data_IF_242731092402
#
_entry.id   IF_242731092402
#
_cell.length_a   1.000
_cell.length_b   1.000
_cell.length_c   1.000
_cell.angle_alpha   90.00
_cell.angle_beta   90.00
_cell.angle_gamma   90.00
#
_symmetry.space_group_name_H-M   'P 1'
#
loop_
_entity.id
_entity.type
_entity.pdbx_description
1 polymer ?
#
# COMPACT_ATOMS: atom_id res chain seq x y z
N UNK A 1 1.83 -15.23 9.99
CA UNK A 1 2.18 -14.71 11.31
C UNK A 1 3.61 -14.55 10.89
N UNK A 2 4.43 -15.70 10.86
CA UNK A 2 5.78 -15.62 10.19
C UNK A 2 5.91 -14.72 8.82
N UNK A 3 5.62 -14.52 7.96
CA UNK A 3 5.66 -13.84 6.59
C UNK A 3 5.41 -12.17 7.11
N UNK A 4 4.36 -12.07 8.01
CA UNK A 4 4.10 -10.69 8.68
C UNK A 4 5.37 -10.03 9.73
N UNK A 5 6.24 -11.17 9.98
CA UNK A 5 6.97 -10.69 11.19
C UNK A 5 8.35 -10.64 10.42
N UNK A 6 8.39 -11.52 9.64
CA UNK A 6 9.62 -11.46 8.72
C UNK A 6 10.06 -9.95 7.54
N UNK A 7 8.44 -9.66 7.29
CA UNK A 7 8.18 -8.43 6.41
C UNK A 7 8.17 -7.11 7.09
N UNK A 8 7.57 -7.24 8.62
CA UNK A 8 7.86 -6.20 9.72
C UNK A 8 9.80 -5.77 9.90
N UNK A 9 9.94 -7.28 10.16
CA UNK A 9 11.55 -6.83 10.40
C UNK A 9 12.47 -6.09 9.38
N UNK A 10 12.19 -7.17 8.49
CA UNK A 10 12.71 -5.84 6.87
C UNK A 10 12.46 -5.00 6.87
N UNK A 11 11.29 -4.48 7.28
CA UNK A 11 11.27 -3.21 6.59
C UNK A 11 11.04 -1.79 7.07
N UNK A 12 11.45 -2.63 8.69
CA UNK A 12 11.48 -1.26 10.12
C UNK A 12 12.31 -1.68 10.83
N UNK A 13 13.53 -2.37 10.76
CA UNK A 13 14.42 -2.59 11.41
C UNK A 13 15.24 -1.17 11.76
N UNK A 14 15.41 -0.40 11.16
CA UNK A 14 16.42 0.61 11.12
C UNK A 14 15.60 2.00 12.10
N UNK A 15 14.41 1.28 12.47
CA UNK A 15 14.14 2.28 13.67
C UNK A 15 14.45 2.25 14.96
N UNK A 16 15.13 0.37 14.58
CA UNK A 16 15.56 0.41 16.70
C UNK A 16 16.77 1.78 16.61
N UNK A 17 17.44 2.41 15.48
CA UNK A 17 18.37 3.18 15.95
C UNK A 17 18.12 4.23 16.98
N UNK A 18 16.74 4.93 16.28
CA UNK A 18 16.37 6.07 16.84
C UNK A 18 15.17 5.89 18.06
N UNK A 19 14.30 4.72 18.18
CA UNK A 19 13.63 4.16 19.57
C UNK A 19 13.78 2.97 19.57
N UNK A 20 14.12 1.70 20.78
CA UNK A 20 14.29 0.45 21.10
C UNK A 20 12.84 0.12 21.10
N UNK A 21 11.71 1.00 21.58
CA UNK A 21 9.95 0.51 21.62
C UNK A 21 9.68 0.11 20.45
N UNK A 22 9.33 1.13 19.95
CA UNK A 22 9.00 1.23 18.29
C UNK A 22 8.62 0.05 17.46
N UNK A 23 10.00 -0.48 17.09
CA UNK A 23 9.89 -1.61 16.48
C UNK A 23 9.57 -2.59 16.74
N UNK A 24 9.41 -2.90 17.93
CA UNK A 24 8.53 -3.74 18.47
C UNK A 24 7.14 -3.51 19.07
N UNK A 25 6.13 -3.02 19.38
CA UNK A 25 5.28 -2.46 18.97
C UNK A 25 4.66 -2.28 18.12
N UNK A 26 5.49 -1.67 16.93
CA UNK A 26 4.98 -1.95 15.42
C UNK A 26 4.63 -2.58 14.93
N UNK A 27 5.84 -3.91 15.29
CA UNK A 27 5.40 -5.14 14.34
C UNK A 27 5.03 -5.91 14.69
N UNK A 28 4.63 -5.95 16.32
CA UNK A 28 3.44 -6.44 16.92
C UNK A 28 1.73 -6.47 16.21
N UNK A 29 1.76 -4.84 16.36
CA UNK A 29 0.36 -4.48 16.18
C UNK A 29 -0.06 -4.59 15.00
N UNK A 30 1.08 -4.31 13.79
CA UNK A 30 0.80 -4.89 12.33
C UNK A 30 0.31 -5.68 12.09
N UNK A 31 1.79 -7.01 12.30
CA UNK A 31 1.55 -8.72 12.48
C UNK A 31 0.05 -8.97 12.47
N UNK A 32 -0.25 -8.41 13.82
CA UNK A 32 -1.77 -9.07 14.84
C UNK A 32 -2.26 -8.46 13.45
N UNK A 33 -2.87 -7.39 13.50
CA UNK A 33 -3.86 -7.08 12.51
C UNK A 33 -4.19 -7.42 11.38
N UNK A 34 -3.20 -7.53 10.57
CA UNK A 34 -2.64 -8.28 9.15
C UNK A 34 -3.12 -9.65 8.88
N UNK A 35 -2.75 -10.02 10.13
CA UNK A 35 -2.81 -11.69 10.51
C UNK A 35 -4.31 -12.12 10.45
N UNK A 36 -5.03 -10.98 11.25
CA UNK A 36 -6.42 -11.26 11.69
C UNK A 36 -7.34 -10.80 10.34
N UNK A 37 -6.84 -9.73 9.54
CA UNK A 37 -7.61 -9.66 8.20
C UNK A 37 -7.64 -10.97 7.23
N UNK A 38 -5.70 -11.89 7.45
CA UNK A 38 -5.85 -12.75 6.57
C UNK A 38 -6.56 -13.78 7.10
N UNK A 39 -6.61 -14.02 8.48
CA UNK A 39 -7.38 -14.93 8.81
C UNK A 39 -8.69 -15.07 8.73
N UNK A 40 -9.63 -13.76 8.63
CA UNK A 40 -11.02 -13.78 8.18
C UNK A 40 -11.35 -14.07 6.94
N UNK A 41 -10.30 -13.99 5.95
CA UNK A 41 -10.16 -14.56 4.58
C UNK A 41 -10.17 -15.56 4.45
N UNK A 42 -9.44 -16.92 5.12
CA UNK A 42 -9.24 -17.98 5.37
C UNK A 42 -10.50 -18.45 5.54
N UNK A 43 -11.10 -17.80 6.73
CA UNK A 43 -12.43 -18.76 7.17
C UNK A 43 -13.68 -18.39 6.49
N UNK A 44 -13.36 -16.92 5.67
CA UNK A 44 -14.58 -17.48 5.15
C UNK A 44 -14.51 -18.04 3.71
N UNK A 45 -13.44 -18.07 3.22
CA UNK A 45 -12.66 -18.39 1.62
C UNK A 45 -13.24 -19.75 1.65
N UNK A 46 -13.65 -20.64 2.98
CA UNK A 46 -13.43 -21.96 3.36
C UNK A 46 -15.02 -22.36 3.75
N UNK A 47 -16.17 -21.81 3.33
CA UNK A 47 -17.17 -21.72 3.86
C UNK A 47 -18.06 -20.70 3.12
N UNK A 48 -17.63 -19.90 2.24
CA UNK A 48 -18.72 -19.14 1.35
C UNK A 48 -18.00 -18.82 0.31
N UNK A 49 -18.67 -18.02 -0.54
CA UNK A 49 -18.52 -17.64 -2.18
C UNK A 49 -16.83 -17.00 -2.51
N UNK A 50 -16.26 -17.38 -2.96
CA UNK A 50 -14.29 -16.66 -3.31
C UNK A 50 -14.80 -15.39 -3.70
N UNK A 51 -16.11 -14.54 -4.19
CA UNK A 51 -15.79 -13.17 -4.80
C UNK A 51 -16.34 -12.43 -2.92
N UNK A 52 -17.28 -13.27 -2.01
CA UNK A 52 -17.17 -12.75 -0.74
C UNK A 52 -15.96 -12.34 0.07
N UNK A 53 -14.79 -13.55 0.29
CA UNK A 53 -13.68 -13.76 0.76
C UNK A 53 -12.76 -12.80 0.09
N UNK A 54 -12.74 -12.69 -1.10
CA UNK A 54 -11.79 -11.63 -1.70
C UNK A 54 -12.43 -9.91 -1.50
N UNK A 55 -13.44 -9.60 -1.29
CA UNK A 55 -14.19 -8.50 -0.76
C UNK A 55 -13.94 -8.43 0.95
N UNK A 56 -14.21 -9.24 1.24
CA UNK A 56 -13.78 -9.15 2.84
C UNK A 56 -12.39 -8.75 3.09
N UNK A 57 -11.27 -9.91 2.20
CA UNK A 57 -10.11 -9.26 2.21
C UNK A 57 -9.59 -8.00 2.04
N UNK A 58 -10.18 -7.12 1.57
CA UNK A 58 -9.70 -5.74 0.35
C UNK A 58 -10.32 -5.02 1.45
N UNK A 59 -11.71 -5.12 1.86
CA UNK A 59 -11.96 -4.20 2.82
C UNK A 59 -11.75 -4.28 3.99
N UNK A 60 -11.31 -5.16 4.90
CA UNK A 60 -10.52 -5.83 6.27
C UNK A 60 -9.31 -5.23 6.52
N UNK A 61 -8.52 -5.20 5.01
CA UNK A 61 -7.01 -4.64 5.04
C UNK A 61 -7.00 -2.74 4.50
N UNK A 62 -7.37 -2.52 3.74
CA UNK A 62 -8.05 -1.16 3.83
C UNK A 62 -8.77 -0.11 5.34
N UNK A 63 -9.64 -1.04 6.03
CA UNK A 63 -10.34 -0.55 7.34
C UNK A 63 -9.04 -0.52 8.45
N UNK A 64 -8.02 -1.92 7.83
CA UNK A 64 -6.89 -1.87 9.12
C UNK A 64 -5.58 -0.86 8.93
N UNK A 65 -5.67 -0.74 7.77
CA UNK A 65 -4.72 0.56 7.17
C UNK A 65 -5.10 1.81 7.75
N UNK A 66 -6.36 2.53 7.12
CA UNK A 66 -7.41 3.47 8.14
C UNK A 66 -7.51 3.96 9.35
N UNK A 67 -7.70 2.99 9.92
CA UNK A 67 -6.96 2.76 11.08
C UNK A 67 -5.90 3.06 11.92
N UNK A 68 -4.47 2.27 11.40
CA UNK A 68 -3.17 3.07 11.56
C UNK A 68 -3.13 4.18 11.56
N UNK A 69 -3.72 5.00 10.33
CA UNK A 69 -4.03 6.02 9.96
C UNK A 69 -4.52 7.45 11.19
N UNK A 70 -5.34 6.62 11.08
CA UNK A 70 -6.46 7.66 12.37
C UNK A 70 -6.67 7.55 13.94
N UNK A 71 -6.12 6.21 14.34
CA UNK A 71 -5.90 5.71 15.49
C UNK A 71 -4.71 6.51 16.54
N UNK A 72 -4.95 6.45 17.65
CA UNK A 72 -3.89 6.46 18.85
C UNK A 72 -2.90 6.47 18.65
N UNK A 73 -2.78 4.86 17.94
CA UNK A 73 -1.45 4.32 17.90
C UNK A 73 -1.34 4.37 16.61
N UNK A 74 -1.27 5.81 15.93
CA UNK A 74 -1.05 5.96 14.31
C UNK A 74 0.12 5.71 13.74
N UNK A 75 0.38 4.30 13.16
CA UNK A 75 1.81 4.13 12.53
C UNK A 75 1.33 3.73 10.91
N UNK A 76 1.20 5.03 10.32
CA UNK A 76 0.95 5.29 8.70
C UNK A 76 2.33 5.10 7.95
N UNK A 77 3.16 4.17 8.35
CA UNK A 77 4.25 3.64 7.49
C UNK A 77 4.50 2.66 6.79
N UNK A 78 3.45 1.12 6.98
CA UNK A 78 3.35 0.28 6.21
C UNK A 78 2.44 0.23 5.32
N UNK A 79 1.79 1.48 4.60
CA UNK A 79 0.80 1.10 3.77
C UNK A 79 1.08 0.44 2.48
N UNK A 80 0.31 -0.34 1.82
CA UNK A 80 0.47 -1.04 0.51
C UNK A 80 0.36 -0.13 -0.54
N UNK A 81 -0.12 1.29 -0.43
CA UNK A 81 -0.66 2.15 -1.27
C UNK A 81 1.31 3.42 -1.45
N UNK A 82 1.47 3.23 0.22
CA UNK A 82 2.90 3.70 0.13
C UNK A 82 4.04 3.39 -0.67
N UNK A 83 4.14 2.10 -1.25
CA UNK A 83 4.88 1.18 -1.87
C UNK A 83 5.49 2.00 -3.54
N UNK A 84 4.79 2.42 -3.80
CA UNK A 84 5.09 3.47 -5.04
C UNK A 84 6.06 4.75 -4.79
N UNK A 85 5.74 5.89 -4.26
CA UNK A 85 6.06 6.97 -3.44
C UNK A 85 7.73 7.19 -3.76
N UNK A 86 8.16 6.57 -4.90
CA UNK A 86 9.50 6.61 -5.51
C UNK A 86 9.24 6.97 -6.96
N UNK A 87 8.10 6.34 -7.42
CA UNK A 87 7.60 5.78 -9.27
C UNK A 87 6.26 6.51 -8.91
N UNK A 88 6.30 8.29 -8.76
CA UNK A 88 5.56 9.14 -8.62
C UNK A 88 4.90 8.98 -10.33
N UNK A 89 5.43 8.66 -11.47
CA UNK A 89 5.00 8.48 -12.31
C UNK A 89 3.74 7.62 -12.60
N UNK A 90 3.94 7.03 -11.76
CA UNK A 90 3.02 5.18 -12.11
C UNK A 90 1.55 5.78 -11.20
N UNK A 91 1.85 6.58 -10.67
CA UNK A 91 0.82 6.97 -9.12
C UNK A 91 -0.18 8.31 -9.43
N UNK A 92 0.25 9.12 -10.51
CA UNK A 92 -0.58 10.83 -10.48
C UNK A 92 -1.78 10.09 -9.92
N UNK A 93 -2.39 9.49 -10.65
CA UNK A 93 -4.15 9.43 -10.17
C UNK A 93 -4.25 9.12 -8.92
N UNK A 94 -3.07 8.67 -8.01
CA UNK A 94 -3.46 9.06 -6.39
C UNK A 94 -4.32 10.69 -6.32
N UNK A 95 -3.91 11.56 -6.82
CA UNK A 95 -4.40 12.58 -6.64
C UNK A 95 -6.61 12.49 -6.25
N UNK A 96 -6.82 11.76 -6.73
CA UNK A 96 -8.88 11.51 -6.66
C UNK A 96 -8.81 10.65 -5.62
N UNK A 97 -8.16 9.88 -5.72
CA UNK A 97 -8.05 8.43 -4.84
C UNK A 97 -7.26 8.77 -3.32
N UNK A 98 -6.42 9.40 -3.38
CA UNK A 98 -5.36 8.91 -2.14
C UNK A 98 -4.79 7.67 -2.16
N UNK A 99 -4.04 7.38 -0.92
CA UNK A 99 -3.28 6.33 -0.86
C UNK A 99 -3.83 5.31 -0.68
N UNK A 100 -5.26 5.39 -0.29
CA UNK A 100 -6.31 4.32 0.21
C UNK A 100 -6.42 3.07 -1.56
N UNK A 101 -6.58 4.20 -2.47
CA UNK A 101 -6.84 3.62 -4.06
C UNK A 101 -5.29 3.19 -4.31
N UNK A 102 -4.33 3.55 -3.76
CA UNK A 102 -3.04 2.57 -4.39
C UNK A 102 -3.26 1.42 -3.34
N UNK A 103 -3.76 1.06 -2.08
CA UNK A 103 -3.67 0.31 -1.22
C UNK A 103 -4.98 -1.12 -2.31
N UNK A 104 -5.52 -0.58 -2.54
CA UNK A 104 -6.88 -1.34 -3.54
C UNK A 104 -6.14 -1.63 -4.67
N UNK A 105 -5.17 -1.00 -5.57
CA UNK A 105 -4.43 -1.49 -6.62
C UNK A 105 -3.78 -2.51 -6.63
N UNK A 106 -2.92 -2.62 -5.34
CA UNK A 106 -1.91 -3.50 -4.96
C UNK A 106 -2.55 -4.86 -4.88
N UNK A 107 -4.19 -4.75 -4.14
CA UNK A 107 -4.21 -5.84 -3.35
C UNK A 107 -5.25 -6.48 -4.77
N UNK A 108 -6.11 -5.95 -5.23
CA UNK A 108 -6.89 -6.09 -6.94
C UNK A 108 -5.37 -6.84 -7.63
N UNK A 109 -4.56 -6.55 -7.98
CA UNK A 109 -3.70 -6.65 -8.81
C UNK A 109 -2.80 -8.24 -8.25
N UNK A 110 -2.72 -8.46 -7.41
CA UNK A 110 -2.11 -9.07 -6.88
C UNK A 110 -3.22 -10.77 -6.70
N UNK A 111 -4.42 -9.96 -6.18
CA UNK A 111 -5.54 -10.94 -6.52
C UNK A 111 -5.83 -11.67 -8.01
N UNK A 112 -5.46 -10.53 -8.83
CA UNK A 112 -5.73 -10.93 -10.46
C UNK A 112 -5.12 -12.02 -11.23
N UNK A 113 -3.76 -11.48 -10.91
CA UNK A 113 -2.61 -11.93 -11.15
C UNK A 113 -2.51 -13.59 -10.82
N UNK A 114 -2.94 -13.51 -9.12
CA UNK A 114 -2.92 -14.86 -8.55
C UNK A 114 -3.73 -16.00 -9.16
N UNK A 115 -5.08 -15.14 -9.30
CA UNK A 115 -6.44 -15.99 -10.12
C UNK A 115 -5.62 -16.76 -12.19
N UNK A 116 -5.35 -15.58 -12.58
CA UNK A 116 -5.02 -15.52 -14.04
C UNK A 116 -3.62 -16.49 -13.96
N UNK A 117 -2.80 -16.86 -12.99
CA UNK A 117 -1.95 -18.13 -12.88
C UNK A 117 -2.34 -19.35 -12.60
N UNK A 118 -3.42 -19.33 -11.59
CA UNK A 118 -4.13 -20.81 -11.35
C UNK A 118 -4.81 -21.78 -13.33
N UNK A 119 -5.30 -20.10 -13.10
CA UNK A 119 -6.02 -20.59 -14.80
C UNK A 119 -4.94 -20.30 -15.57
N UNK A 120 -4.27 -20.45 -15.50
CA UNK A 120 -2.53 -19.90 -16.94
C UNK A 120 -2.91 -20.56 -18.15
N UNK A 121 -3.98 -21.19 -18.91
CA UNK A 121 -4.58 -21.12 -20.12
C UNK A 121 -5.85 -20.35 -20.66
N UNK A 122 -6.71 -19.57 -19.43
CA UNK A 122 -7.66 -18.90 -19.81
C UNK A 122 -7.01 -17.42 -20.07
N UNK A 123 -7.15 -16.99 -21.89
CA UNK A 123 -6.56 -15.45 -21.97
C UNK A 123 -6.99 -14.70 -21.39
N UNK A 124 -8.58 -15.39 -21.16
CA UNK A 124 -9.80 -13.65 -20.51
C UNK A 124 -9.23 -13.19 -18.50
N UNK A 125 -8.86 -14.43 -18.27
CA UNK A 125 -7.86 -13.94 -16.76
C UNK A 125 -7.03 -13.50 -16.92
N UNK A 126 -5.85 -13.12 -17.65
CA UNK A 126 -4.86 -12.91 -18.26
C UNK A 126 -4.70 -11.46 -18.69
N UNK A 127 -5.89 -11.53 -19.74
CA UNK A 127 -6.34 -9.79 -19.82
C UNK A 127 -7.30 -8.69 -18.38
N UNK A 128 -7.54 -9.69 -17.55
CA UNK A 128 -8.27 -8.83 -16.96
C UNK A 128 -7.22 -8.40 -15.83
N UNK A 129 -6.21 -9.03 -15.64
CA UNK A 129 -4.92 -8.94 -14.60
C UNK A 129 -4.00 -7.84 -15.16
N UNK A 130 -3.84 -8.36 -16.60
CA UNK A 130 -3.45 -6.96 -17.13
C UNK A 130 -3.73 -5.69 -17.61
N UNK A 131 -4.82 -5.35 -17.11
CA UNK A 131 -5.71 -4.15 -17.60
C UNK A 131 -5.44 -3.73 -15.97
N UNK A 132 -5.89 -4.41 -14.74
CA UNK A 132 -5.84 -4.05 -13.54
C UNK A 132 -5.07 -3.26 -13.23
N UNK A 133 -4.09 -3.68 -13.92
CA UNK A 133 -1.95 -3.73 -13.80
C UNK A 133 -2.13 -2.06 -14.17
N UNK A 134 -1.66 -2.26 -15.60
CA UNK A 134 -1.45 -1.00 -16.65
C UNK A 134 -2.95 0.09 -16.71
N UNK A 135 -3.72 -0.07 -16.71
CA UNK A 135 -4.89 0.72 -16.91
C UNK A 135 -4.45 1.95 -16.29
N UNK A 136 -4.51 1.82 -14.57
CA UNK A 136 -3.46 2.98 -13.78
C UNK A 136 -2.58 4.06 -14.17
N UNK A 137 -1.77 2.82 -14.75
CA UNK A 137 -0.32 3.53 -15.11
C UNK A 137 -0.41 4.44 -16.61
N UNK A 138 -1.63 3.95 -17.23
CA UNK A 138 -1.48 4.79 -18.42
C UNK A 138 -2.39 6.00 -18.07
N UNK A 139 -3.15 5.71 -16.95
CA UNK A 139 -3.98 7.26 -16.72
C UNK A 139 -3.09 7.89 -16.01
N UNK A 140 -2.58 7.47 -14.86
CA UNK A 140 -0.85 8.37 -14.38
C UNK A 140 0.00 8.94 -15.57
N UNK A 141 0.24 8.09 -16.52
CA UNK A 141 0.67 9.20 -17.84
C UNK A 141 0.33 9.86 -18.54
N UNK A 142 -1.20 9.70 -19.00
CA UNK A 142 -2.12 10.55 -19.46
C UNK A 142 -2.03 12.31 -19.04
N UNK A 143 -1.89 12.14 -17.40
CA UNK A 143 -2.03 12.91 -16.64
C UNK A 143 -1.01 13.65 -16.06
N UNK A 144 0.10 12.52 -16.50
CA UNK A 144 1.25 13.10 -15.97
C UNK A 144 1.49 14.08 -17.58
N UNK A 145 1.79 13.43 -18.57
CA UNK A 145 1.84 14.59 -20.28
C UNK A 145 0.62 15.76 -20.01
N UNK A 146 -0.18 15.66 -19.52
CA UNK A 146 -0.81 17.03 -19.87
C UNK A 146 -0.88 17.69 -18.66
N UNK A 147 -0.13 17.77 -18.03
CA UNK A 147 0.09 18.85 -16.30
C UNK A 147 1.32 19.69 -17.25
N UNK A 148 0.12 21.03 -16.98
CA UNK A 148 0.78 22.19 -17.52
C UNK A 148 1.02 23.46 -16.59
N UNK A 149 2.58 23.43 -15.57
CA UNK A 149 2.61 24.22 -14.76
C UNK A 149 2.22 25.41 -14.88
N UNK A 150 1.08 26.24 -13.68
CA UNK A 150 0.99 27.34 -13.86
C UNK A 150 2.20 28.69 -14.16
N UNK A 151 1.82 29.46 -14.94
CA UNK A 151 2.43 30.30 -15.25
C UNK A 151 3.16 31.85 -14.47
N UNK A 152 2.93 31.41 -13.18
CA UNK A 152 3.09 32.30 -11.65
C UNK A 152 4.99 32.85 -11.38
N UNK A 153 5.77 32.14 -12.66
CA UNK A 153 7.45 31.96 -12.42
C UNK A 153 7.89 31.87 -11.48
N UNK A 154 9.01 31.77 -11.36
CA UNK A 154 9.67 30.80 -10.65
C UNK A 154 10.15 31.55 -8.99
N UNK A 155 9.88 30.97 -7.82
CA UNK A 155 9.92 31.77 -6.82
C UNK A 155 11.51 31.10 -6.06
N UNK A 156 12.64 31.94 -5.91
CA UNK A 156 14.03 31.38 -5.09
C UNK A 156 13.74 31.03 -3.79
N UNK A 157 13.49 29.56 -3.35
CA UNK A 157 13.40 29.19 -1.75
C UNK A 157 14.64 29.16 -1.59
N UNK A 158 15.11 29.40 -0.17
CA UNK A 158 16.47 29.03 0.18
C UNK A 158 15.68 28.25 1.48
N UNK A 159 16.21 26.82 1.85
CA UNK A 159 16.14 26.25 3.05
C UNK A 159 17.53 25.77 3.64
N UNK A 160 17.48 26.65 4.99
CA UNK A 160 18.83 25.93 5.79
C UNK A 160 18.38 24.74 6.55
N UNK A 161 18.90 23.40 6.32
CA UNK A 161 18.67 22.56 7.49
C UNK A 161 19.66 22.69 8.45
N UNK A 162 19.93 23.09 9.76
CA UNK A 162 20.86 23.10 10.47
C UNK A 162 21.39 21.77 10.94
N UNK A 163 22.31 21.25 10.95
CA UNK A 163 22.56 20.09 11.79
C UNK A 163 23.07 19.62 12.78
N UNK A 164 21.85 19.77 13.69
CA UNK A 164 22.17 20.44 15.21
C UNK A 164 21.59 18.68 15.48
N UNK A 165 22.96 18.27 16.58
CA UNK A 165 22.15 16.75 16.97
C UNK A 165 21.16 16.70 17.67
N UNK A 166 19.90 15.68 17.32
CA UNK A 166 18.86 15.85 18.35
C UNK A 166 18.96 14.99 19.72
N UNK A 167 20.16 14.35 20.26
CA UNK A 167 20.06 14.01 21.26
C UNK A 167 21.16 14.85 22.35
N UNK A 168 21.75 16.21 22.17
CA UNK A 168 22.00 16.60 23.12
C UNK A 168 20.94 17.76 23.54
#
# INVERSE_FOLDING_TARGET
>A
LLTFVLWNVSTIWWIWLATPVGPFAATIASSFLNMVAFMLFHTVSKKGPKALAYTLLVSGWIATEFWYTTGDFSWPWLLLGNGFSHEVWAVQWYEYTGIFGGTLWVLLSNILLYEAWRRRRDAKAWTWAGAVVLLPILVSLGIFWSYEAPDEGSVTVSVVQPNIDCYD
#
